data_IF_393484826544
#
_entry.id   IF_393484826544
#
_cell.length_a   1.000
_cell.length_b   1.000
_cell.length_c   1.000
_cell.angle_alpha   90.00
_cell.angle_beta   90.00
_cell.angle_gamma   90.00
#
_symmetry.space_group_name_H-M   'P 1'
#
loop_
_entity.id
_entity.type
_entity.pdbx_description
1 polymer ?
#
# COMPACT_ATOMS: atom_id res chain seq x y z
N UNK A 1 39.82 31.85 -21.88
CA UNK A 1 39.26 31.05 -22.14
C UNK A 1 37.90 30.53 -20.98
N UNK A 2 36.87 30.75 -20.93
CA UNK A 2 35.78 31.16 -19.96
C UNK A 2 35.46 30.18 -19.52
N UNK A 3 35.54 29.96 -18.21
CA UNK A 3 35.10 28.52 -17.70
C UNK A 3 33.43 28.47 -17.78
N UNK A 4 33.50 26.92 -18.27
CA UNK A 4 32.05 26.32 -18.46
C UNK A 4 31.84 25.24 -17.54
N UNK A 5 33.10 24.77 -17.03
CA UNK A 5 33.08 24.08 -15.84
C UNK A 5 31.95 23.85 -14.64
N UNK A 6 31.81 24.92 -13.70
CA UNK A 6 30.93 25.08 -12.65
C UNK A 6 29.36 24.45 -13.36
N UNK A 7 28.84 25.32 -14.19
CA UNK A 7 27.62 25.11 -14.40
C UNK A 7 27.47 23.54 -15.09
N UNK A 8 28.27 23.21 -15.26
CA UNK A 8 27.95 21.90 -16.03
C UNK A 8 27.91 20.62 -14.13
N UNK A 9 28.28 20.99 -13.28
CA UNK A 9 28.60 20.23 -11.96
C UNK A 9 27.08 20.60 -11.22
N UNK A 10 26.94 21.77 -11.46
CA UNK A 10 25.67 21.93 -10.74
C UNK A 10 24.32 21.56 -11.42
N UNK A 11 24.52 21.82 -12.64
CA UNK A 11 23.41 20.98 -13.29
C UNK A 11 23.31 19.04 -13.17
N UNK A 12 24.65 18.65 -13.10
CA UNK A 12 24.71 16.97 -12.57
C UNK A 12 24.28 16.85 -10.96
N UNK A 13 24.62 17.74 -10.12
CA UNK A 13 24.08 18.07 -8.62
C UNK A 13 22.46 18.05 -8.73
N UNK A 14 22.00 18.70 -9.32
CA UNK A 14 20.41 19.11 -9.14
C UNK A 14 19.37 18.02 -9.93
N UNK A 15 19.93 17.13 -10.85
CA UNK A 15 19.37 16.12 -11.52
C UNK A 15 19.90 15.15 -10.56
N UNK A 16 20.81 14.47 -9.73
CA UNK A 16 21.06 13.37 -8.39
C UNK A 16 19.96 13.66 -7.52
N UNK A 17 19.63 15.04 -7.44
CA UNK A 17 18.82 14.67 -6.18
C UNK A 17 17.30 14.90 -6.59
N UNK A 18 17.02 14.76 -7.61
CA UNK A 18 15.73 14.78 -8.65
C UNK A 18 14.84 13.09 -8.15
N UNK A 19 16.28 12.46 -8.16
CA UNK A 19 15.77 10.79 -8.17
C UNK A 19 15.53 10.04 -6.64
N UNK A 20 14.43 10.34 -6.88
CA UNK A 20 13.59 9.22 -5.59
C UNK A 20 13.74 8.03 -6.44
N UNK A 21 14.45 6.88 -5.91
CA UNK A 21 14.72 5.89 -6.70
C UNK A 21 13.64 5.26 -5.91
N UNK A 22 12.34 5.02 -6.01
CA UNK A 22 11.41 4.13 -5.32
C UNK A 22 12.05 2.60 -6.53
N UNK A 23 12.67 1.58 -5.16
CA UNK A 23 13.09 0.44 -5.69
C UNK A 23 11.87 -0.43 -6.07
N UNK A 24 11.70 -0.57 -7.42
CA UNK A 24 10.79 -1.28 -8.16
C UNK A 24 11.08 -2.61 -7.79
N UNK A 25 11.44 -3.35 -6.94
CA UNK A 25 11.39 -4.61 -6.36
C UNK A 25 10.42 -5.76 -7.20
N UNK A 26 10.61 -6.36 -8.45
CA UNK A 26 10.11 -7.66 -8.54
C UNK A 26 8.50 -7.77 -8.48
N UNK A 27 8.03 -7.22 -9.72
CA UNK A 27 6.34 -7.89 -9.76
C UNK A 27 7.09 -9.77 -9.70
N UNK A 28 6.41 -9.97 -8.84
CA UNK A 28 6.26 -11.81 -8.56
C UNK A 28 4.79 -11.75 -8.52
N UNK A 29 4.02 -12.47 -9.64
CA UNK A 29 3.02 -12.86 -10.10
C UNK A 29 2.08 -11.56 -10.91
N UNK A 30 2.71 -10.69 -11.76
CA UNK A 30 2.35 -9.38 -12.29
C UNK A 30 1.54 -8.29 -11.41
N UNK A 31 1.98 -8.10 -10.14
CA UNK A 31 1.57 -6.91 -9.16
C UNK A 31 2.30 -6.70 -8.86
N UNK A 32 2.16 -5.36 -8.90
CA UNK A 32 3.40 -3.94 -8.46
C UNK A 32 3.09 -3.76 -7.46
N UNK A 33 4.42 -4.46 -6.98
CA UNK A 33 4.35 -4.38 -4.88
C UNK A 33 5.35 -3.13 -4.86
N UNK A 34 4.49 -2.21 -3.85
CA UNK A 34 5.53 -1.35 -3.49
C UNK A 34 6.65 -1.60 -1.87
N UNK A 35 6.15 -2.04 -1.96
CA UNK A 35 6.61 -2.66 -0.57
C UNK A 35 6.28 -2.47 0.79
N UNK A 36 6.45 -1.94 1.95
CA UNK A 36 5.88 -1.61 2.83
C UNK A 36 5.63 -0.35 3.59
N UNK A 37 4.74 0.90 3.56
CA UNK A 37 4.40 2.00 3.71
C UNK A 37 5.16 2.36 4.64
N UNK A 38 5.38 4.00 4.75
CA UNK A 38 6.57 4.60 6.07
C UNK A 38 5.20 4.83 6.87
N UNK A 39 4.26 4.95 7.06
CA UNK A 39 3.18 5.47 7.86
C UNK A 39 2.90 3.97 8.80
N UNK A 40 3.43 3.91 10.11
CA UNK A 40 3.33 2.86 10.87
C UNK A 40 2.32 2.99 11.75
N UNK A 41 1.09 2.24 11.97
CA UNK A 41 0.40 1.90 13.35
C UNK A 41 0.71 1.80 14.42
N UNK A 42 0.86 1.86 15.38
CA UNK A 42 1.20 1.45 16.73
C UNK A 42 -0.30 1.93 17.54
N UNK A 43 -0.81 0.75 18.06
CA UNK A 43 -1.56 1.02 18.75
C UNK A 43 -1.66 0.33 20.27
N UNK A 44 -2.37 1.08 21.44
CA UNK A 44 -2.28 -0.07 22.67
C UNK A 44 -3.32 -1.35 22.68
N UNK A 45 -2.83 -2.20 23.83
CA UNK A 45 -3.96 -3.39 23.34
C UNK A 45 -5.02 -2.88 24.04
N UNK A 46 -6.19 -3.13 23.73
CA UNK A 46 -7.82 -2.70 23.85
C UNK A 46 -8.20 -1.36 23.46
N UNK A 47 -7.49 -0.54 22.48
CA UNK A 47 -7.97 0.26 21.58
C UNK A 47 -8.30 -0.06 20.56
N UNK A 48 -8.97 0.91 19.78
CA UNK A 48 -9.48 0.34 18.68
C UNK A 48 -8.67 1.81 17.22
N UNK A 49 -8.57 0.90 16.43
CA UNK A 49 -7.98 1.32 15.13
C UNK A 49 -8.23 0.80 14.14
N UNK A 50 -8.28 1.91 13.11
CA UNK A 50 -8.34 2.33 11.96
C UNK A 50 -6.88 2.44 10.44
N UNK A 51 -7.41 1.36 9.50
CA UNK A 51 -5.78 1.21 9.12
C UNK A 51 -6.00 1.33 7.78
N UNK A 52 -5.76 2.51 6.63
CA UNK A 52 -6.49 3.00 6.20
C UNK A 52 -5.46 2.39 4.94
N UNK A 53 -5.76 1.67 3.79
CA UNK A 53 -4.88 1.17 2.42
C UNK A 53 -4.29 2.56 1.60
N UNK A 54 -2.87 2.50 2.07
CA UNK A 54 -2.23 3.66 1.65
C UNK A 54 -1.92 3.92 0.48
N UNK A 55 -2.09 2.76 -0.90
CA UNK A 55 -2.38 3.25 -2.42
C UNK A 55 -3.05 4.56 -2.83
N UNK A 56 -4.19 4.82 -1.80
CA UNK A 56 -4.79 5.63 -2.37
C UNK A 56 -4.60 6.64 -1.67
N UNK A 57 -3.38 7.48 -1.12
CA UNK A 57 -2.69 7.90 -0.18
C UNK A 57 -1.57 8.28 -0.73
N UNK A 58 -0.94 8.02 -1.71
CA UNK A 58 0.56 8.50 -1.81
C UNK A 58 0.84 7.86 -3.08
N UNK A 59 0.78 6.43 -3.18
CA UNK A 59 0.90 5.02 -4.59
C UNK A 59 0.20 6.02 -6.11
N UNK A 60 -1.31 5.79 -6.00
CA UNK A 60 -1.65 6.22 -7.23
C UNK A 60 -2.54 7.26 -7.20
N UNK A 61 -2.97 8.13 -8.47
CA UNK A 61 -3.87 8.60 -8.82
C UNK A 61 -5.42 8.73 -8.61
N UNK A 62 -5.88 7.66 -8.11
CA UNK A 62 -7.15 7.27 -7.48
C UNK A 62 -7.48 7.40 -6.28
N UNK A 63 -8.94 7.76 -5.90
CA UNK A 63 -9.37 7.53 -4.48
C UNK A 63 -10.24 5.79 -4.67
N UNK A 64 -10.64 5.49 -3.59
CA UNK A 64 -12.07 3.98 -3.28
C UNK A 64 -12.61 3.70 -4.28
N UNK A 65 -13.45 5.23 -4.11
CA UNK A 65 -14.80 4.98 -5.05
C UNK A 65 -14.87 5.07 -6.77
N UNK A 66 -13.33 5.67 -6.82
CA UNK A 66 -13.13 6.10 -8.69
C UNK A 66 -12.46 4.08 -9.10
N UNK A 67 -11.78 3.76 -8.17
CA UNK A 67 -11.54 2.51 -8.57
C UNK A 67 -12.10 1.12 -8.11
N UNK A 68 -12.96 1.35 -7.56
CA UNK A 68 -14.21 0.54 -7.58
C UNK A 68 -15.41 0.89 -8.65
N UNK A 69 -15.93 2.35 -9.02
CA UNK A 69 -15.85 1.81 -10.26
C UNK A 69 -15.46 1.91 -11.74
N UNK A 70 -14.30 1.76 -11.84
CA UNK A 70 -13.52 0.59 -12.55
C UNK A 70 -12.94 -0.35 -12.89
N UNK A 71 -13.63 -1.57 -11.65
CA UNK A 71 -14.06 -2.45 -11.63
C UNK A 71 -12.63 -3.01 -11.18
N UNK A 72 -11.69 -2.14 -10.38
CA UNK A 72 -11.12 -2.75 -9.44
C UNK A 72 -11.89 -2.81 -8.13
N UNK A 73 -11.17 -3.99 -7.43
CA UNK A 73 -11.96 -4.93 -6.33
C UNK A 73 -10.37 -4.63 -5.36
N UNK A 74 -10.73 -4.27 -3.87
CA UNK A 74 -9.52 -4.01 -3.30
C UNK A 74 -9.86 -5.36 -2.11
N UNK A 75 -8.83 -6.03 -2.14
CA UNK A 75 -8.79 -7.05 -0.97
C UNK A 75 -7.31 -7.21 0.10
N UNK A 76 -7.34 -7.81 1.27
CA UNK A 76 -6.72 -7.72 2.15
C UNK A 76 -5.82 -8.45 2.24
N UNK A 77 -4.42 -8.69 2.74
CA UNK A 77 -3.92 -9.96 3.55
C UNK A 77 -3.41 -9.62 4.43
N UNK A 78 -2.93 -10.59 5.37
CA UNK A 78 -2.02 -10.35 6.40
C UNK A 78 -0.60 -11.35 6.67
N UNK A 79 0.53 -10.52 7.18
CA UNK A 79 1.22 -11.48 7.64
C UNK A 79 2.44 -11.20 8.75
N UNK A 80 2.86 -12.29 9.39
CA UNK A 80 3.17 -12.40 10.77
C UNK A 80 4.64 -11.26 10.48
N UNK A 81 5.44 -11.58 9.42
CA UNK A 81 6.48 -10.41 9.28
C UNK A 81 6.84 -10.38 7.89
N UNK A 82 7.89 -9.83 7.77
CA UNK A 82 8.07 -9.42 6.27
C UNK A 82 9.14 -10.68 5.19
N UNK A 83 8.61 -10.53 4.34
CA UNK A 83 8.67 -12.22 3.35
C UNK A 83 7.84 -13.51 4.05
N UNK A 84 7.28 -13.41 4.81
CA UNK A 84 6.42 -14.56 5.04
C UNK A 84 5.13 -14.55 4.14
N UNK A 85 4.71 -15.87 4.39
CA UNK A 85 3.56 -15.92 3.27
C UNK A 85 1.97 -15.20 3.76
N UNK A 86 1.67 -14.35 3.04
CA UNK A 86 0.32 -13.68 2.80
C UNK A 86 -0.82 -14.62 3.28
N UNK A 87 -1.75 -14.66 3.93
CA UNK A 87 -3.08 -15.14 4.15
C UNK A 87 -3.96 -13.90 3.54
N UNK A 88 -5.37 -14.31 3.22
CA UNK A 88 -6.34 -13.67 3.06
C UNK A 88 -6.90 -13.95 4.30
N UNK A 89 -7.62 -11.95 4.76
CA UNK A 89 -8.06 -11.86 5.97
C UNK A 89 -9.42 -11.83 5.72
N UNK A 90 -9.91 -12.58 6.53
CA UNK A 90 -11.29 -13.38 7.45
C UNK A 90 -11.94 -12.27 8.20
N UNK A 91 -13.22 -11.07 8.01
CA UNK A 91 -13.44 -10.14 8.46
C UNK A 91 -15.10 -10.41 9.16
N UNK A 92 -15.11 -10.85 10.82
CA UNK A 92 -15.99 -11.43 11.43
C UNK A 92 -17.03 -9.86 11.01
N UNK A 93 -16.82 -8.41 10.68
CA UNK A 93 -17.94 -8.25 10.83
C UNK A 93 -18.14 -6.97 12.81
N UNK A 94 -17.95 -7.43 13.65
CA UNK A 94 -18.13 -7.17 14.59
C UNK A 94 -16.43 -6.79 15.38
N UNK A 95 -15.43 -7.45 15.49
CA UNK A 95 -14.18 -6.57 16.18
C UNK A 95 -13.79 -6.31 14.73
N UNK A 96 -13.63 -6.93 13.92
CA UNK A 96 -12.66 -6.68 12.34
C UNK A 96 -13.42 -6.62 11.50
N UNK A 97 -13.08 -5.36 10.85
CA UNK A 97 -14.56 -4.87 9.76
C UNK A 97 -13.83 -4.60 8.63
N UNK A 98 -14.21 -4.56 7.42
CA UNK A 98 -13.95 -4.44 6.08
C UNK A 98 -15.19 -2.71 5.83
N UNK A 99 -14.46 -1.61 6.32
CA UNK A 99 -15.23 -0.48 5.67
C UNK A 99 -14.57 0.48 4.50
N UNK A 100 -14.64 0.84 3.72
CA UNK A 100 -14.19 1.21 2.72
C UNK A 100 -12.89 0.92 1.58
N UNK A 101 -12.27 1.65 2.04
CA UNK A 101 -10.84 1.53 1.57
C UNK A 101 -9.89 1.35 3.12
N UNK A 102 -10.54 0.54 3.77
CA UNK A 102 -9.75 0.70 5.47
C UNK A 102 -10.27 -0.35 6.01
N UNK A 103 -9.40 -1.13 7.55
CA UNK A 103 -10.02 -2.29 8.00
C UNK A 103 -10.28 -1.66 9.40
N UNK A 104 -11.07 -1.85 10.04
CA UNK A 104 -11.16 -1.34 11.44
C UNK A 104 -10.91 -2.52 12.71
N UNK A 105 -10.04 -2.05 13.67
CA UNK A 105 -10.15 -3.29 14.81
C UNK A 105 -10.93 -2.49 15.77
N UNK A 106 -11.75 -3.17 16.36
CA UNK A 106 -12.53 -2.85 17.93
C UNK A 106 -12.61 -3.76 18.70
N UNK A 107 -12.06 -3.65 19.34
CA UNK A 107 -10.67 -3.81 19.75
C UNK A 107 -8.96 -4.26 19.21
N UNK A 108 -8.47 -3.57 19.10
CA UNK A 108 -7.05 -4.25 18.50
C UNK A 108 -6.50 -5.11 19.75
N UNK A 109 -6.04 -6.49 19.05
CA UNK A 109 -5.67 -7.33 19.73
C UNK A 109 -3.94 -7.71 20.11
N UNK A 110 -3.27 -8.05 20.89
CA UNK A 110 -1.97 -8.56 20.30
C UNK A 110 -1.44 -9.40 19.42
N UNK A 111 -2.77 -10.35 18.79
CA UNK A 111 -2.49 -11.17 17.76
C UNK A 111 -2.73 -10.52 16.45
N UNK A 112 -3.17 -9.23 16.85
CA UNK A 112 -3.29 -7.99 15.15
C UNK A 112 -1.82 -7.49 15.24
N UNK A 113 -0.84 -8.15 15.61
CA UNK A 113 0.43 -7.36 15.37
C UNK A 113 1.07 -7.83 14.21
N UNK A 114 1.54 -7.18 12.91
CA UNK A 114 1.37 -8.21 11.87
C UNK A 114 1.88 -7.02 10.82
N UNK A 115 2.08 -7.17 9.05
CA UNK A 115 2.07 -6.41 7.91
C UNK A 115 0.38 -6.99 7.44
N UNK A 116 -0.38 -5.72 7.12
CA UNK A 116 -1.62 -5.78 6.84
C UNK A 116 -1.02 -5.16 4.53
N UNK A 117 -1.30 -6.45 3.39
CA UNK A 117 -1.24 -6.05 2.55
C UNK A 117 -2.36 -5.52 1.63
N UNK A 118 -2.59 -4.29 1.36
CA UNK A 118 -4.05 -3.71 0.03
C UNK A 118 -3.57 -3.70 -1.03
N UNK A 119 -4.24 -4.76 -1.63
CA UNK A 119 -4.35 -5.66 -3.28
C UNK A 119 -4.97 -4.71 -3.97
N UNK A 120 -5.56 -3.78 -5.09
CA UNK A 120 -5.98 -3.63 -6.19
C UNK A 120 -5.85 -5.23 -7.47
N UNK A 121 -6.92 -5.68 -7.85
CA UNK A 121 -6.81 -6.27 -8.92
C UNK A 121 -8.31 -5.88 -9.77
N UNK A 122 -7.81 -6.69 -10.86
CA UNK A 122 -9.39 -5.78 -11.83
C UNK A 122 -10.06 -7.23 -11.27
N UNK A 123 -11.43 -6.64 -11.36
CA UNK A 123 -12.88 -7.61 -10.92
C UNK A 123 -12.84 -7.82 -12.70
N UNK A 124 -12.28 -9.35 -12.85
CA UNK A 124 -12.84 -10.30 -13.92
C UNK A 124 -14.04 -10.44 -13.59
N UNK A 125 -15.31 -9.78 -13.58
CA UNK A 125 -16.44 -10.42 -14.31
C UNK A 125 -16.15 -11.80 -15.21
N UNK A 126 -16.09 -13.22 -14.22
CA UNK A 126 -15.89 -14.17 -15.66
C UNK A 126 -17.51 -14.44 -15.74
N UNK A 127 -18.40 -13.64 -15.62
CA UNK A 127 -19.70 -13.77 -16.13
C UNK A 127 -20.23 -12.55 -16.95
N UNK A 128 -20.48 -11.95 -17.90
CA UNK A 128 -21.39 -11.34 -18.66
C UNK A 128 -20.95 -11.17 -20.59
N UNK A 129 -21.75 -12.49 -20.46
CA UNK A 129 -22.07 -12.95 -22.10
C UNK A 129 -21.02 -13.49 -22.67
#
# INVERSE_FOLDING_TARGET
MRSRVPLQILLYATVIRSLKVVSKRGSVDGCTDWSVDYLKYKVLLGEPVRIKCALFYGYIRANYTHAQSAGLSLMWYKSTGHGDFEEPMSFDGSRMSKEEDSIWFRPAELQDAGHYSCVLRIHRDEEFF
#
